data_IF_062465097406
#
_entry.id   IF_062465097406
#
_cell.length_a   1.000
_cell.length_b   1.000
_cell.length_c   1.000
_cell.angle_alpha   90.00
_cell.angle_beta   90.00
_cell.angle_gamma   90.00
#
_symmetry.space_group_name_H-M   'P 1'
#
loop_
_entity.id
_entity.type
_entity.pdbx_description
1 polymer ?
#
# COMPACT_ATOMS: atom_id res chain seq x y z
N UNK A 1 5.66 -16.52 -23.32
CA UNK A 1 5.60 -15.91 -21.92
C UNK A 1 4.93 -14.71 -21.98
N UNK A 2 3.82 -14.70 -21.41
CA UNK A 2 2.80 -13.19 -21.36
C UNK A 2 3.30 -12.35 -20.89
N UNK A 3 3.83 -10.84 -21.30
CA UNK A 3 3.98 -10.03 -20.27
C UNK A 3 2.51 -9.41 -20.12
N UNK A 4 2.49 -9.60 -18.47
CA UNK A 4 1.40 -8.72 -18.29
C UNK A 4 1.69 -7.28 -17.24
N UNK A 5 1.62 -6.48 -17.93
CA UNK A 5 2.51 -5.51 -17.68
C UNK A 5 1.57 -3.64 -17.22
N UNK A 6 0.56 -4.11 -17.32
CA UNK A 6 -0.51 -3.26 -16.84
C UNK A 6 -1.36 -2.93 -15.67
N UNK A 7 -1.24 -2.33 -14.79
CA UNK A 7 -2.11 -2.00 -13.60
C UNK A 7 -3.27 -1.05 -13.69
N UNK A 8 -4.60 -1.47 -13.80
CA UNK A 8 -5.51 -0.56 -14.60
C UNK A 8 -6.68 -0.07 -12.64
N UNK A 9 -7.27 0.86 -12.71
CA UNK A 9 -8.24 1.23 -12.20
C UNK A 9 -9.71 0.96 -12.62
N UNK A 10 -10.55 0.55 -11.83
CA UNK A 10 -11.87 0.68 -12.32
C UNK A 10 -12.37 1.77 -11.47
N UNK A 11 -13.50 2.31 -12.12
CA UNK A 11 -14.46 3.84 -11.90
C UNK A 11 -15.03 4.24 -10.61
N UNK A 12 -15.67 2.97 -10.07
CA UNK A 12 -16.56 2.62 -8.80
C UNK A 12 -16.79 1.64 -8.17
N UNK A 13 -17.63 1.40 -7.34
CA UNK A 13 -17.94 0.27 -6.11
C UNK A 13 -18.11 -1.03 -6.72
N UNK A 14 -18.60 -0.56 -7.76
CA UNK A 14 -19.03 -2.58 -9.08
C UNK A 14 -18.49 -2.19 -10.07
N UNK A 15 -18.25 -3.64 -10.68
CA UNK A 15 -17.92 -3.62 -11.99
C UNK A 15 -18.86 -3.34 -13.37
N UNK A 16 -18.78 -2.51 -14.15
CA UNK A 16 -19.39 -2.33 -15.16
C UNK A 16 -18.93 -3.54 -16.17
N UNK A 17 -19.77 -3.62 -17.26
CA UNK A 17 -19.65 -4.60 -17.89
C UNK A 17 -18.15 -4.01 -19.57
N UNK A 18 -17.84 -2.89 -19.33
CA UNK A 18 -16.51 -2.03 -20.00
C UNK A 18 -15.85 -2.48 -18.90
N UNK A 19 -15.58 -2.47 -17.69
CA UNK A 19 -15.06 -3.12 -16.46
C UNK A 19 -14.32 -4.54 -16.63
N UNK A 20 -15.50 -5.20 -17.03
CA UNK A 20 -15.27 -6.71 -17.17
C UNK A 20 -14.22 -7.23 -18.75
N UNK A 21 -14.45 -6.44 -19.05
CA UNK A 21 -14.03 -6.31 -20.56
C UNK A 21 -12.99 -5.97 -20.51
N UNK A 22 -12.20 -4.62 -19.68
CA UNK A 22 -11.11 -4.45 -20.40
C UNK A 22 -9.99 -5.69 -19.26
N UNK A 23 -10.34 -5.74 -17.37
CA UNK A 23 -10.41 -7.09 -16.86
C UNK A 23 -9.86 -8.03 -17.63
N UNK A 24 -10.32 -8.68 -18.39
CA UNK A 24 -10.49 -9.96 -19.15
C UNK A 24 -9.01 -9.78 -20.18
N UNK A 25 -8.99 -8.97 -20.64
CA UNK A 25 -7.44 -8.21 -21.65
C UNK A 25 -6.28 -8.94 -20.82
N UNK A 26 -5.46 -10.17 -21.81
CA UNK A 26 -4.21 -10.78 -21.67
C UNK A 26 -2.88 -9.78 -20.92
N UNK A 27 -3.22 -8.82 -21.43
CA UNK A 27 -2.06 -7.53 -20.72
C UNK A 27 -2.14 -6.85 -19.66
N UNK A 28 -3.64 -7.15 -19.03
CA UNK A 28 -4.09 -6.87 -17.99
C UNK A 28 -3.01 -7.70 -16.70
N UNK A 29 -2.01 -7.40 -15.95
CA UNK A 29 -1.64 -7.85 -14.68
C UNK A 29 -2.38 -7.50 -13.18
N UNK A 30 -3.21 -6.61 -13.19
CA UNK A 30 -3.74 -6.13 -11.62
C UNK A 30 -4.38 -4.82 -12.03
N UNK A 31 -5.39 -4.91 -10.60
CA UNK A 31 -5.98 -3.94 -10.29
C UNK A 31 -5.78 -2.84 -9.26
N UNK A 32 -5.43 -1.51 -9.37
CA UNK A 32 -5.33 -0.72 -8.28
C UNK A 32 -6.63 0.32 -7.70
N UNK A 33 -6.77 0.13 -7.11
CA UNK A 33 -7.65 0.89 -6.00
C UNK A 33 -7.66 1.89 -5.20
N UNK A 34 -8.24 3.15 -5.71
CA UNK A 34 -7.99 3.94 -4.99
C UNK A 34 -9.78 4.91 -3.92
N UNK A 35 -9.44 5.71 -2.79
CA UNK A 35 -10.59 6.04 -2.12
C UNK A 35 -12.13 5.90 -2.70
N UNK A 36 -11.91 6.03 -4.34
CA UNK A 36 -13.33 6.06 -5.01
C UNK A 36 -14.09 4.62 -5.07
N UNK A 37 -13.11 3.90 -4.25
CA UNK A 37 -13.54 2.30 -4.76
C UNK A 37 -14.11 2.30 -2.93
N UNK A 38 -13.91 2.99 -2.11
CA UNK A 38 -14.29 2.75 -1.04
C UNK A 38 -15.86 3.19 -0.18
N UNK A 39 -16.70 2.13 0.34
CA UNK A 39 -17.79 2.39 1.31
C UNK A 39 -17.65 1.74 2.18
N UNK A 40 -17.75 0.48 2.55
CA UNK A 40 -17.11 -0.44 3.85
C UNK A 40 -16.52 -1.69 3.04
N UNK A 41 -16.28 -2.48 4.34
CA UNK A 41 -16.13 -3.62 3.87
C UNK A 41 -16.25 -4.95 3.26
N UNK A 42 -17.60 -4.78 3.53
CA UNK A 42 -18.28 -5.61 2.78
C UNK A 42 -18.46 -5.46 0.94
N UNK A 43 -19.07 -4.23 1.15
CA UNK A 43 -18.50 -3.64 -0.58
C UNK A 43 -16.76 -3.73 -1.01
N UNK A 44 -16.16 -3.61 -0.57
CA UNK A 44 -14.76 -3.82 -0.73
C UNK A 44 -14.43 -5.12 -1.13
N UNK A 45 -14.79 -6.33 -0.36
CA UNK A 45 -14.88 -7.50 -0.69
C UNK A 45 -15.35 -8.11 -1.91
N UNK A 46 -17.15 -8.14 -1.95
CA UNK A 46 -17.42 -7.72 -3.04
C UNK A 46 -16.90 -7.57 -4.47
N UNK A 47 -16.57 -6.36 -4.39
CA UNK A 47 -16.34 -5.90 -5.47
C UNK A 47 -14.40 -6.97 -5.79
N UNK A 48 -13.90 -7.23 -5.17
CA UNK A 48 -12.77 -8.11 -5.35
C UNK A 48 -12.52 -9.24 -5.60
N UNK A 49 -14.00 -10.18 -5.29
CA UNK A 49 -14.56 -11.31 -5.59
C UNK A 49 -15.26 -10.89 -7.16
N UNK A 50 -15.86 -9.91 -7.22
CA UNK A 50 -15.88 -9.94 -8.96
C UNK A 50 -14.99 -9.63 -9.59
N UNK A 51 -13.68 -9.15 -9.24
CA UNK A 51 -12.40 -8.48 -9.97
C UNK A 51 -12.20 -10.07 -10.20
N UNK A 52 -11.69 -11.06 -9.07
CA UNK A 52 -11.12 -12.59 -9.17
C UNK A 52 -11.85 -13.21 -10.01
N UNK A 53 -13.07 -13.13 -10.25
CA UNK A 53 -14.14 -13.71 -10.90
C UNK A 53 -14.05 -13.56 -12.69
N UNK A 54 -13.50 -12.88 -12.92
CA UNK A 54 -13.23 -11.81 -14.29
C UNK A 54 -12.02 -12.68 -14.31
N UNK A 55 -11.05 -12.76 -13.80
CA UNK A 55 -9.74 -13.38 -13.78
C UNK A 55 -9.14 -13.57 -12.56
N UNK A 56 -9.02 -15.12 -11.78
CA UNK A 56 -8.40 -15.42 -10.64
C UNK A 56 -6.85 -14.72 -10.13
N UNK A 57 -6.17 -14.88 -11.55
CA UNK A 57 -4.83 -14.19 -11.39
C UNK A 57 -4.57 -13.01 -11.50
N UNK A 58 -5.43 -12.11 -11.45
CA UNK A 58 -5.07 -10.51 -11.74
C UNK A 58 -4.68 -10.61 -10.24
N UNK A 59 -3.82 -9.31 -10.11
CA UNK A 59 -3.41 -8.50 -8.72
C UNK A 59 -4.70 -7.50 -8.42
N UNK A 60 -4.77 -7.65 -7.05
CA UNK A 60 -5.70 -6.61 -6.37
C UNK A 60 -4.80 -6.10 -5.18
N UNK A 61 -4.40 -4.15 -5.71
CA UNK A 61 -3.17 -3.77 -5.14
C UNK A 61 -4.27 -1.83 -4.30
N UNK A 62 -3.59 -2.01 -3.65
CA UNK A 62 -3.56 -0.12 -3.21
C UNK A 62 -2.32 0.35 -2.67
N UNK A 63 -2.47 2.11 -2.73
CA UNK A 63 -2.06 2.92 -1.84
C UNK A 63 -2.13 2.89 -0.59
N UNK A 64 -1.70 2.18 0.54
CA UNK A 64 -2.14 2.31 1.76
C UNK A 64 -0.96 2.50 3.08
N UNK A 65 -0.35 2.95 2.52
CA UNK A 65 0.82 3.36 3.85
C UNK A 65 0.19 3.84 5.25
N UNK A 66 -0.48 4.51 5.15
CA UNK A 66 -0.61 5.43 6.49
C UNK A 66 -0.86 6.92 6.34
N UNK A 67 -1.33 7.46 7.49
CA UNK A 67 -0.83 8.98 7.69
C UNK A 67 -1.73 9.28 6.23
N UNK A 68 -1.63 10.22 5.44
CA UNK A 68 -2.33 10.93 4.54
C UNK A 68 -2.33 9.81 3.02
N UNK A 69 -1.89 8.90 2.83
CA UNK A 69 -1.71 8.03 1.80
C UNK A 69 -2.13 7.05 2.57
N UNK A 70 -3.29 6.72 3.00
CA UNK A 70 -4.25 5.66 3.38
C UNK A 70 -5.97 5.61 2.45
N UNK A 71 -5.99 4.63 1.78
CA UNK A 71 -7.39 4.66 1.25
C UNK A 71 -8.50 4.50 1.96
N UNK A 72 -8.54 3.41 2.73
CA UNK A 72 -9.61 2.72 3.27
C UNK A 72 -9.32 3.72 4.97
N UNK A 73 -9.89 4.30 5.85
CA UNK A 73 -10.00 4.45 6.70
C UNK A 73 -11.18 4.35 7.98
N UNK A 74 -12.21 4.01 7.40
CA UNK A 74 -13.69 3.67 8.17
C UNK A 74 -14.27 2.34 8.09
N UNK A 75 -14.99 1.82 9.08
CA UNK A 75 -15.95 0.92 8.77
C UNK A 75 -14.91 -0.40 8.89
N UNK A 76 -14.04 -0.19 10.23
CA UNK A 76 -13.25 -1.24 10.59
C UNK A 76 -11.74 -1.16 9.99
N UNK A 77 -11.50 -0.35 9.20
CA UNK A 77 -9.99 0.27 8.69
C UNK A 77 -9.22 0.89 10.02
N UNK A 78 -7.98 0.20 11.27
CA UNK A 78 -7.25 0.90 11.54
C UNK A 78 -6.88 2.57 11.09
N UNK A 79 -7.06 3.88 10.96
CA UNK A 79 -6.26 4.42 10.66
C UNK A 79 -4.58 4.84 11.18
N UNK A 80 -3.52 4.04 10.66
CA UNK A 80 -2.46 4.39 10.39
C UNK A 80 -1.69 5.37 10.33
N UNK A 81 -0.46 5.83 11.48
CA UNK A 81 0.03 6.57 11.10
C UNK A 81 0.97 6.90 10.17
N UNK A 82 1.57 7.77 10.00
CA UNK A 82 2.67 8.32 8.83
C UNK A 82 3.84 7.45 9.14
N UNK A 83 4.85 6.55 8.47
CA UNK A 83 5.75 6.43 8.39
C UNK A 83 6.68 7.30 8.80
N UNK A 84 6.97 8.71 9.25
CA UNK A 84 7.48 9.24 10.00
C UNK A 84 7.47 9.38 11.44
N UNK A 85 6.48 8.99 11.91
CA UNK A 85 6.10 8.64 13.47
C UNK A 85 6.91 7.79 14.20
N UNK A 86 7.38 6.34 13.18
CA UNK A 86 8.12 5.69 13.37
C UNK A 86 9.92 6.02 13.42
N UNK A 87 10.05 6.82 12.54
CA UNK A 87 11.14 7.34 12.70
C UNK A 87 11.82 8.38 14.14
N UNK A 88 10.31 9.06 14.31
CA UNK A 88 10.55 9.53 15.57
C UNK A 88 10.75 9.04 16.57
N UNK A 89 9.51 7.79 16.63
CA UNK A 89 10.06 6.90 17.87
C UNK A 89 11.15 6.59 18.07
N UNK A 90 11.81 5.95 16.72
CA UNK A 90 13.08 5.48 16.64
C UNK A 90 14.44 6.16 17.44
N UNK A 91 13.99 7.70 17.22
CA UNK A 91 14.82 8.58 17.73
C UNK A 91 15.25 8.80 19.27
N UNK A 92 14.07 8.42 19.78
CA UNK A 92 14.50 8.25 21.45
C UNK A 92 14.15 6.56 22.10
N UNK A 93 13.20 5.78 21.21
CA UNK A 93 12.98 4.25 21.47
C UNK A 93 13.38 3.33 20.22
N UNK A 94 14.32 3.07 20.20
CA UNK A 94 14.52 2.44 18.74
C UNK A 94 13.69 0.73 18.36
N UNK A 95 14.23 0.04 20.02
CA UNK A 95 13.67 -1.19 19.63
C UNK A 95 12.04 -0.99 19.71
N UNK A 96 11.29 -0.02 20.34
CA UNK A 96 9.77 0.08 20.70
C UNK A 96 9.31 0.62 19.09
N UNK A 97 10.17 1.46 18.38
CA UNK A 97 9.65 1.90 17.00
C UNK A 97 9.89 0.60 16.28
N UNK A 98 11.04 -0.58 16.18
CA UNK A 98 10.54 -1.89 15.50
C UNK A 98 9.53 -2.72 15.77
N UNK A 99 9.41 -2.53 17.34
CA UNK A 99 8.62 -3.49 17.49
C UNK A 99 6.64 -2.24 16.88
N UNK A 100 6.81 -1.34 16.95
CA UNK A 100 5.63 -0.98 16.11
C UNK A 100 5.51 -0.43 14.78
N UNK A 101 6.61 -0.90 14.05
CA UNK A 101 6.77 -0.90 12.78
C UNK A 101 6.37 -2.39 12.44
N UNK A 102 6.81 -3.17 12.83
CA UNK A 102 5.83 -4.59 12.73
C UNK A 102 4.72 -4.89 12.76
N UNK A 103 4.13 -4.34 14.24
CA UNK A 103 2.85 -4.30 14.51
C UNK A 103 2.09 -3.54 13.73
N UNK A 104 1.97 -2.37 13.00
CA UNK A 104 2.06 -1.25 11.94
C UNK A 104 2.00 -2.32 10.49
N UNK A 105 2.24 -2.46 10.39
CA UNK A 105 2.51 -3.79 9.11
C UNK A 105 1.67 -4.75 9.16
N UNK A 106 1.43 -5.93 10.32
CA UNK A 106 0.93 -6.58 10.29
C UNK A 106 -0.58 -6.04 10.08
N UNK A 107 -0.80 -4.93 11.31
CA UNK A 107 -2.62 -4.34 11.30
C UNK A 107 -2.59 -4.10 9.47
N UNK A 108 -2.27 -3.79 9.09
CA UNK A 108 -2.38 -3.22 7.34
C UNK A 108 -2.36 -4.44 6.68
N UNK A 109 -1.97 -5.26 6.61
CA UNK A 109 -1.67 -6.36 5.72
C UNK A 109 -2.81 -7.26 6.30
N UNK A 110 -2.99 -7.67 7.34
CA UNK A 110 -4.50 -8.27 7.93
C UNK A 110 -5.75 -7.49 7.59
N UNK A 111 -5.65 -6.24 7.89
CA UNK A 111 -7.16 -5.69 6.95
C UNK A 111 -7.08 -5.41 5.87
N UNK A 112 -6.30 -5.27 4.83
CA UNK A 112 -6.19 -5.26 3.57
C UNK A 112 -6.63 -6.63 2.97
N UNK A 113 -5.88 -7.70 3.43
CA UNK A 113 -6.02 -9.41 3.26
C UNK A 113 -7.60 -9.75 3.45
N UNK A 114 -8.04 -9.60 4.66
CA UNK A 114 -9.54 -9.57 4.76
C UNK A 114 -10.61 -9.39 4.20
N UNK A 115 -10.28 -7.95 3.29
CA UNK A 115 -11.07 -7.92 1.93
C UNK A 115 -10.63 -8.25 0.33
N UNK A 116 -9.33 -8.89 0.33
CA UNK A 116 -9.23 -9.30 -0.86
C UNK A 116 -8.40 -8.61 -1.68
N UNK A 117 -7.66 -8.04 -0.82
CA UNK A 117 -6.15 -7.40 -1.77
C UNK A 117 -5.21 -7.97 -1.47
N UNK A 118 -4.36 -8.12 -2.49
CA UNK A 118 -3.51 -9.28 -2.47
C UNK A 118 -2.00 -8.44 -2.06
N UNK A 119 -1.90 -6.78 -2.05
CA UNK A 119 -1.07 -5.95 -1.88
C UNK A 119 -0.74 -4.64 -1.61
N UNK A 120 -0.29 -4.23 -0.99
CA UNK A 120 0.24 -2.49 -0.46
C UNK A 120 1.10 -2.11 -1.90
N UNK A 121 1.11 -0.92 -2.40
CA UNK A 121 2.30 0.09 -2.52
C UNK A 121 3.00 0.39 -1.39
N UNK A 122 3.55 -0.49 -0.75
CA UNK A 122 4.30 0.07 1.20
C UNK A 122 5.48 -1.30 0.89
N UNK A 123 6.81 -0.66 1.26
CA UNK A 123 7.25 0.84 1.94
C UNK A 123 7.68 2.00 1.05
N UNK A 124 7.95 3.10 1.72
CA UNK A 124 8.49 4.53 1.69
C UNK A 124 9.48 3.88 1.98
N UNK A 125 10.50 4.09 0.96
CA UNK A 125 12.11 3.69 1.36
C UNK A 125 12.82 5.11 1.23
N UNK A 126 12.33 6.06 0.52
CA UNK A 126 12.38 7.65 0.17
C UNK A 126 13.07 7.86 1.37
N UNK A 127 14.37 8.58 1.55
CA UNK A 127 15.03 9.58 2.20
C UNK A 127 14.21 11.02 2.58
N UNK A 128 14.39 11.31 3.71
CA UNK A 128 13.81 12.82 4.34
C UNK A 128 14.90 13.69 3.93
N UNK A 129 14.78 14.31 2.95
CA UNK A 129 16.00 15.38 2.53
C UNK A 129 15.20 16.94 2.97
N UNK A 130 14.10 16.76 3.63
CA UNK A 130 12.94 18.28 4.02
C UNK A 130 12.94 19.10 2.72
N UNK A 131 13.07 18.46 1.69
CA UNK A 131 12.97 19.13 0.12
C UNK A 131 11.34 19.00 -0.35
N UNK A 132 11.41 17.60 -0.31
CA UNK A 132 10.18 17.24 -1.28
C UNK A 132 9.08 17.04 -0.27
N UNK A 133 7.57 18.19 -0.28
CA UNK A 133 6.31 18.18 -0.49
C UNK A 133 5.86 16.73 -0.28
N UNK A 134 5.78 15.99 -1.64
CA UNK A 134 5.55 14.75 -1.81
C UNK A 134 5.98 13.71 -1.50
N UNK A 135 7.03 13.71 -0.84
CA UNK A 135 7.45 12.20 0.38
C UNK A 135 6.95 13.15 1.55
N UNK A 136 7.56 14.10 2.08
CA UNK A 136 7.17 14.56 3.88
C UNK A 136 7.22 13.68 4.23
N UNK A 137 6.17 13.29 5.32
CA UNK A 137 5.56 12.62 7.06
C UNK A 137 5.89 10.92 6.20
N UNK A 138 5.90 10.89 4.83
CA UNK A 138 5.36 9.19 3.96
C UNK A 138 6.88 8.92 4.51
N UNK A 139 8.46 9.66 4.41
CA UNK A 139 8.95 9.10 4.86
C UNK A 139 9.37 9.08 5.97
N UNK A 140 10.40 7.46 6.50
CA UNK A 140 10.76 7.09 7.96
C UNK A 140 11.47 8.42 8.71
N UNK A 141 12.91 8.59 8.26
CA UNK A 141 13.96 9.39 8.48
C UNK A 141 14.72 9.70 7.43
N UNK A 142 15.43 10.70 7.95
CA UNK A 142 16.67 10.83 6.74
C UNK A 142 18.30 10.12 7.01
N UNK A 143 18.35 9.02 7.45
CA UNK A 143 19.63 8.67 8.03
C UNK A 143 18.55 6.80 7.20
N UNK A 144 19.42 6.48 5.86
CA UNK A 144 19.12 5.77 5.01
C UNK A 144 19.26 4.05 6.27
N UNK A 145 19.49 3.92 7.39
CA UNK A 145 20.13 2.69 8.12
C UNK A 145 18.86 2.64 9.00
N UNK A 146 18.19 3.85 9.19
CA UNK A 146 16.87 4.02 10.04
C UNK A 146 15.64 4.02 9.30
N UNK A 147 15.99 4.17 8.52
CA UNK A 147 14.98 3.56 6.93
C UNK A 147 15.39 2.07 6.83
N UNK A 148 16.14 1.33 6.52
CA UNK A 148 15.79 0.43 6.19
C UNK A 148 15.67 -0.53 7.32
N UNK A 149 16.24 -0.53 8.66
CA UNK A 149 15.24 -1.25 9.58
C UNK A 149 14.16 -0.69 9.39
N UNK A 150 13.35 0.26 9.82
CA UNK A 150 11.66 0.31 10.06
C UNK A 150 11.07 -0.45 8.63
N UNK A 151 12.00 -0.20 7.68
CA UNK A 151 11.01 -0.70 6.67
C UNK A 151 11.25 -2.29 6.31
N UNK A 152 12.32 -3.02 6.91
CA UNK A 152 12.43 -4.19 7.05
C UNK A 152 11.50 -4.88 8.20
N UNK A 153 11.15 -3.92 9.36
CA UNK A 153 9.88 -4.34 10.26
C UNK A 153 8.77 -4.36 9.47
N UNK A 154 8.42 -3.33 9.24
CA UNK A 154 6.84 -3.30 8.55
C UNK A 154 6.71 -4.22 7.64
N UNK A 155 7.39 -4.43 6.54
CA UNK A 155 8.08 -6.24 5.84
C UNK A 155 7.48 -7.16 6.37
N UNK A 156 8.45 -7.42 7.47
CA UNK A 156 8.02 -8.60 8.50
C UNK A 156 6.58 -8.75 8.62
N UNK A 157 6.13 -7.29 9.04
CA UNK A 157 4.53 -7.92 9.52
C UNK A 157 3.17 -7.83 8.48
N UNK A 158 4.01 -7.71 7.46
CA UNK A 158 2.90 -7.51 6.29
C UNK A 158 3.55 -9.28 5.95
N UNK A 159 4.50 -9.82 5.53
CA UNK A 159 4.73 -11.29 5.63
C UNK A 159 3.92 -11.87 6.50
N UNK A 160 4.12 -11.41 7.96
CA UNK A 160 3.15 -12.39 9.05
C UNK A 160 1.52 -12.70 8.47
N UNK A 161 1.21 -11.86 7.39
CA UNK A 161 -0.56 -11.91 6.82
C UNK A 161 -0.24 -12.74 5.41
N UNK A 162 0.52 -13.27 4.90
CA UNK A 162 0.69 -13.48 3.57
C UNK A 162 0.64 -12.44 2.97
N UNK A 163 1.12 -11.25 3.01
CA UNK A 163 1.16 -9.97 1.97
C UNK A 163 2.48 -9.86 1.61
N UNK A 164 2.49 -9.76 0.38
CA UNK A 164 3.72 -9.48 0.05
C UNK A 164 4.17 -7.84 0.01
N UNK A 165 4.77 -7.25 -0.40
CA UNK A 165 5.61 -5.63 0.05
C UNK A 165 6.54 -5.17 -1.43
N UNK A 166 6.25 -4.05 -1.57
CA UNK A 166 6.37 -3.53 -2.43
C UNK A 166 7.32 -1.80 -2.03
N UNK A 167 8.97 -1.99 -2.38
CA UNK A 167 9.69 -0.96 -2.16
C UNK A 167 9.13 0.34 -2.96
N UNK A 168 9.64 1.62 -2.78
CA UNK A 168 9.20 2.62 -3.44
C UNK A 168 9.68 4.08 -2.82
N UNK A 169 10.15 4.68 -3.60
CA UNK A 169 10.34 5.13 -5.20
C UNK A 169 11.39 4.72 -5.74
N UNK A 170 11.67 3.96 -6.23
CA UNK A 170 13.20 3.49 -7.01
C UNK A 170 12.93 4.85 -8.56
N UNK A 171 13.83 5.44 -8.74
CA UNK A 171 15.88 5.30 -8.08
C UNK A 171 15.20 6.41 -7.06
N UNK A 172 14.51 6.77 -6.36
CA UNK A 172 14.24 7.73 -5.24
C UNK A 172 13.24 9.16 -5.30
N UNK A 173 12.98 9.41 -4.43
CA UNK A 173 11.61 10.79 -4.66
C UNK A 173 11.84 11.56 -3.46
N UNK A 174 12.95 11.61 -2.74
CA UNK A 174 13.15 12.43 -1.84
C UNK A 174 13.42 13.49 -1.67
N UNK A 175 13.79 14.04 -2.76
CA UNK A 175 14.25 15.26 -3.28
C UNK A 175 13.81 16.08 -3.94
N UNK A 176 13.18 15.38 -5.10
CA UNK A 176 12.02 15.67 -5.46
C UNK A 176 10.48 16.20 -5.23
N UNK A 177 10.12 17.52 -6.33
CA UNK A 177 8.75 18.06 -5.56
C UNK A 177 8.28 18.08 -6.80
N UNK A 178 8.31 17.67 -7.81
CA UNK A 178 7.04 17.31 -8.83
C UNK A 178 6.60 15.72 -8.73
N UNK A 179 5.42 15.99 -8.37
CA UNK A 179 4.31 14.16 -8.36
C UNK A 179 4.02 13.82 -9.56
N UNK A 180 4.38 12.41 -9.58
CA UNK A 180 3.90 11.70 -11.46
C UNK A 180 2.63 11.86 -11.64
#
# INVERSE_FOLDING_TARGET
>A
MCIRDSIIAVPGLTLTDADRRRLAHPLVGGVIHFARNWQDRAQLTALNAEIKAVRPDLLICVDHEGGRVQRFRTNGFTHLPPMRALGELWNTQPLQATNAATALGYVLGAELRACGVDFSFTTVLDLDYGASSVIGDRAFHRDPRVVALLAKSVMHGLLLTDMANCGKHFPGHGYVKADS
#
